data_IF_514368878171
#
_entry.id   IF_514368878171
#
_cell.length_a   1.000
_cell.length_b   1.000
_cell.length_c   1.000
_cell.angle_alpha   90.00
_cell.angle_beta   90.00
_cell.angle_gamma   90.00
#
_symmetry.space_group_name_H-M   'P 1'
#
loop_
_entity.id
_entity.type
_entity.pdbx_description
1 polymer ?
#
# COMPACT_ATOMS: atom_id res chain seq x y z
N UNK A 1 -13.19 -16.04 -8.92
CA UNK A 1 -13.16 -15.33 -7.98
C UNK A 1 -11.83 -15.87 -7.21
N UNK A 2 -12.35 -16.73 -6.15
CA UNK A 2 -11.79 -17.12 -4.92
C UNK A 2 -9.93 -17.23 -5.55
N UNK A 3 -9.86 -17.70 -6.54
CA UNK A 3 -8.24 -17.91 -6.69
C UNK A 3 -7.40 -16.42 -6.77
N UNK A 4 -8.09 -15.77 -8.00
CA UNK A 4 -7.32 -14.18 -7.82
C UNK A 4 -7.14 -13.66 -6.69
N UNK A 5 -8.14 -13.56 -5.61
CA UNK A 5 -7.32 -12.85 -4.54
C UNK A 5 -6.47 -13.54 -4.01
N UNK A 6 -5.97 -14.87 -3.62
CA UNK A 6 -4.60 -15.49 -2.78
C UNK A 6 -3.63 -15.40 -3.92
N UNK A 7 -3.57 -15.05 -5.09
CA UNK A 7 -2.70 -14.72 -6.24
C UNK A 7 -1.73 -12.96 -5.66
N UNK A 8 -2.95 -11.98 -5.64
CA UNK A 8 -2.76 -10.73 -5.46
C UNK A 8 -2.32 -10.55 -3.94
N UNK A 9 -2.61 -11.73 -3.20
CA UNK A 9 -2.21 -11.50 -1.58
C UNK A 9 -0.85 -11.85 -1.75
N UNK A 10 -0.47 -12.88 -2.15
CA UNK A 10 0.48 -13.40 -2.18
C UNK A 10 1.66 -12.60 -3.29
N UNK A 11 1.18 -12.00 -3.70
CA UNK A 11 2.21 -10.41 -4.61
C UNK A 11 2.23 -9.78 -3.42
N UNK A 12 1.13 -8.95 -2.73
CA UNK A 12 1.19 -8.12 -1.57
C UNK A 12 1.89 -8.34 -0.54
N UNK A 13 1.98 -9.50 -0.25
CA UNK A 13 2.60 -10.06 1.53
C UNK A 13 4.67 -9.73 1.16
N UNK A 14 4.87 -10.08 0.11
CA UNK A 14 6.44 -9.33 -0.43
C UNK A 14 6.71 -8.26 0.24
N UNK A 15 5.98 -7.19 0.14
CA UNK A 15 6.41 -5.72 0.46
C UNK A 15 5.15 -4.83 1.18
N UNK A 16 4.38 -5.48 1.29
CA UNK A 16 2.99 -4.91 2.19
C UNK A 16 3.47 -4.61 3.52
N UNK A 17 4.18 -5.64 3.72
CA UNK A 17 4.71 -4.87 5.29
C UNK A 17 5.41 -3.75 5.51
N UNK A 18 6.82 -3.70 4.49
CA UNK A 18 7.28 -2.15 4.54
C UNK A 18 6.45 -1.14 4.01
N UNK A 19 5.56 -1.43 3.20
CA UNK A 19 4.65 -0.13 2.58
C UNK A 19 3.54 0.16 3.41
N UNK A 20 3.58 -0.34 4.35
CA UNK A 20 2.60 -0.25 5.35
C UNK A 20 3.42 0.35 6.67
N UNK A 21 4.33 -0.12 6.88
CA UNK A 21 5.11 0.34 8.04
C UNK A 21 5.88 2.10 7.73
N UNK A 22 6.18 2.19 6.33
CA UNK A 22 6.57 3.34 5.58
C UNK A 22 4.97 4.71 6.14
N UNK A 23 4.05 3.99 5.60
CA UNK A 23 2.93 5.15 5.47
C UNK A 23 2.85 5.12 7.04
N UNK A 24 2.87 4.25 8.84
CA UNK A 24 2.83 4.31 9.59
C UNK A 24 3.72 5.51 10.37
N UNK A 25 5.08 5.21 9.85
CA UNK A 25 6.16 6.12 10.20
C UNK A 25 6.13 7.39 9.58
N UNK A 26 5.43 7.50 8.08
CA UNK A 26 5.23 9.25 7.81
C UNK A 26 4.17 9.66 8.27
N UNK A 27 2.84 8.72 9.02
CA UNK A 27 2.17 9.65 9.87
C UNK A 27 2.69 9.59 11.29
N UNK A 28 3.38 9.01 11.85
CA UNK A 28 3.76 9.24 13.20
C UNK A 28 5.33 9.82 13.35
N UNK A 29 5.75 10.72 12.14
CA UNK A 29 6.94 11.46 12.01
C UNK A 29 6.16 12.77 12.25
N UNK A 30 4.61 13.17 11.46
CA UNK A 30 4.03 14.20 11.79
C UNK A 30 3.16 14.02 12.49
N UNK A 31 2.82 13.50 14.02
CA UNK A 31 2.66 13.95 14.90
C UNK A 31 1.28 12.96 14.51
N UNK A 32 0.72 12.20 14.02
CA UNK A 32 -0.18 11.45 13.80
C UNK A 32 -1.20 12.49 13.86
N UNK A 33 -1.50 13.20 12.39
CA UNK A 33 -2.85 14.57 12.28
C UNK A 33 -3.87 13.45 11.90
N UNK A 34 -4.62 14.19 12.48
CA UNK A 34 -6.06 13.76 12.53
C UNK A 34 -7.01 15.19 11.81
N UNK A 35 -8.32 14.48 11.75
CA UNK A 35 -9.44 15.62 10.92
C UNK A 35 -9.11 16.55 9.84
N UNK A 36 -8.81 17.84 10.00
CA UNK A 36 -8.35 19.02 9.10
C UNK A 36 -7.18 19.08 8.80
N UNK A 37 -6.28 18.73 9.75
CA UNK A 37 -4.55 18.68 9.77
C UNK A 37 -4.36 16.99 8.72
N UNK A 38 -5.19 16.05 8.63
CA UNK A 38 -5.26 14.98 8.32
C UNK A 38 -5.12 15.26 6.75
N UNK A 39 -6.07 16.24 6.33
CA UNK A 39 -6.27 16.23 4.64
C UNK A 39 -4.93 17.64 4.06
N UNK A 40 -4.61 18.11 5.44
CA UNK A 40 -3.42 18.86 4.47
C UNK A 40 -2.27 17.90 4.66
N UNK A 41 -2.42 16.73 5.29
CA UNK A 41 -1.04 15.80 5.02
C UNK A 41 -1.65 15.10 3.81
N UNK A 42 -2.54 15.03 3.56
CA UNK A 42 -2.76 13.96 2.50
C UNK A 42 -1.95 14.46 1.38
N UNK A 43 -2.18 14.78 0.61
CA UNK A 43 -1.16 15.47 -0.93
C UNK A 43 0.61 14.96 -0.45
N UNK A 44 1.18 15.07 0.84
CA UNK A 44 2.12 14.98 1.35
C UNK A 44 2.36 13.36 0.56
N UNK A 45 1.49 13.04 1.74
CA UNK A 45 1.64 11.32 1.83
C UNK A 45 1.18 10.35 0.46
N UNK A 46 0.34 11.07 -0.48
CA UNK A 46 -0.07 10.44 -1.68
C UNK A 46 1.33 10.88 -2.10
N UNK A 47 2.44 11.34 -2.19
CA UNK A 47 3.52 11.72 -3.04
C UNK A 47 4.70 10.67 -2.23
N UNK A 48 4.49 10.61 -1.41
CA UNK A 48 5.56 9.70 -0.37
C UNK A 48 5.03 8.55 -0.81
N UNK A 49 3.64 7.78 -1.23
CA UNK A 49 3.30 6.79 -1.62
C UNK A 49 3.36 6.30 -2.81
N UNK A 50 3.16 7.20 -4.38
CA UNK A 50 3.69 7.07 -5.38
C UNK A 50 4.89 6.86 -5.81
N UNK A 51 5.96 7.59 -4.90
CA UNK A 51 7.27 7.52 -5.11
C UNK A 51 8.11 5.83 -4.07
N UNK A 52 7.52 5.66 -3.13
CA UNK A 52 7.74 4.42 -2.78
C UNK A 52 7.20 3.42 -3.58
N UNK A 53 5.92 3.32 -3.95
CA UNK A 53 5.42 2.70 -5.04
C UNK A 53 6.22 2.39 -6.41
N UNK A 54 6.64 3.36 -6.45
CA UNK A 54 7.55 3.08 -7.86
C UNK A 54 9.00 2.22 -7.13
N UNK A 55 9.51 2.78 -6.36
CA UNK A 55 10.87 2.31 -5.89
C UNK A 55 10.34 0.59 -5.52
N UNK A 56 9.36 0.42 -5.15
CA UNK A 56 9.28 -1.04 -4.92
C UNK A 56 8.86 -1.91 -6.24
N UNK A 57 8.25 -1.23 -6.83
CA UNK A 57 7.98 -1.68 -8.56
C UNK A 57 9.58 -1.87 -9.62
N UNK A 58 10.30 -1.12 -9.20
CA UNK A 58 11.31 -1.28 -9.70
C UNK A 58 11.92 -2.22 -8.89
N UNK A 59 11.97 -2.24 -7.64
CA UNK A 59 13.35 -3.18 -7.20
C UNK A 59 12.84 -4.77 -7.49
N UNK A 60 11.47 -4.46 -7.41
CA UNK A 60 10.69 -6.26 -7.37
C UNK A 60 10.86 -6.52 -8.44
N UNK A 61 10.74 -5.74 -9.90
CA UNK A 61 11.22 -6.14 -11.22
C UNK A 61 12.79 -6.20 -11.24
N UNK A 62 13.26 -5.81 -10.87
CA UNK A 62 14.82 -6.02 -10.85
C UNK A 62 15.25 -7.29 -10.35
N UNK A 63 15.07 -7.43 -8.80
CA UNK A 63 14.90 -8.86 -7.94
C UNK A 63 14.42 -10.05 -8.17
N UNK A 64 13.27 -9.81 -8.30
CA UNK A 64 12.34 -10.95 -8.78
C UNK A 64 11.51 -11.34 -10.35
N UNK A 65 12.42 -10.93 -11.58
CA UNK A 65 11.60 -11.02 -12.59
C UNK A 65 11.16 -12.30 -12.99
N UNK A 66 10.87 -13.59 -12.42
CA UNK A 66 10.51 -14.48 -12.41
C UNK A 66 9.17 -14.30 -11.73
N UNK A 67 8.92 -13.62 -10.80
CA UNK A 67 7.28 -14.05 -10.61
C UNK A 67 6.89 -13.44 -11.76
N UNK A 68 7.26 -11.88 -11.88
CA UNK A 68 6.30 -11.07 -13.28
C UNK A 68 5.44 -12.34 -14.52
N UNK A 69 6.49 -13.03 -14.63
CA UNK A 69 6.53 -14.61 -15.52
C UNK A 69 5.00 -15.55 -14.82
N UNK A 70 5.59 -15.83 -13.87
CA UNK A 70 3.92 -16.36 -13.56
C UNK A 70 2.51 -15.59 -13.37
N UNK A 71 2.48 -14.54 -12.77
CA UNK A 71 1.42 -13.72 -13.29
C UNK A 71 1.10 -13.30 -14.69
N UNK A 72 2.05 -13.35 -15.31
CA UNK A 72 2.05 -12.97 -16.51
C UNK A 72 1.42 -14.25 -17.51
N UNK A 73 1.94 -15.23 -17.14
CA UNK A 73 1.23 -16.58 -17.95
C UNK A 73 -0.26 -17.14 -17.30
N UNK A 74 -0.80 -16.43 -16.31
CA UNK A 74 -1.91 -16.32 -15.30
C UNK A 74 -2.92 -15.26 -16.12
N UNK A 75 -2.45 -14.38 -17.23
CA UNK A 75 -3.17 -13.11 -17.99
C UNK A 75 -3.40 -12.28 -17.17
N UNK A 76 -2.41 -12.01 -16.01
CA UNK A 76 -2.45 -10.55 -15.04
C UNK A 76 -1.40 -9.64 -15.74
N UNK A 77 -1.67 -8.68 -16.27
CA UNK A 77 -0.81 -7.79 -16.22
C UNK A 77 0.07 -7.01 -15.11
N UNK A 78 1.07 -6.91 -15.15
CA UNK A 78 1.99 -6.45 -14.28
C UNK A 78 1.60 -4.84 -13.57
N UNK A 79 0.87 -4.39 -14.25
CA UNK A 79 0.71 -2.03 -14.26
C UNK A 79 -0.59 -2.97 -13.40
N UNK A 80 -1.89 -4.12 -13.38
CA UNK A 80 -2.79 -4.16 -12.91
C UNK A 80 -2.69 -4.63 -11.36
N UNK A 81 -1.50 -5.63 -10.84
CA UNK A 81 -1.21 -5.86 -9.83
C UNK A 81 -0.55 -5.26 -9.09
N UNK A 82 0.18 -4.14 -9.65
CA UNK A 82 0.78 -3.18 -8.53
C UNK A 82 -0.58 -2.20 -8.19
N UNK A 83 -1.93 -1.68 -9.34
CA UNK A 83 -2.53 -0.69 -8.98
C UNK A 83 -3.45 -1.25 -8.33
N UNK A 84 -3.75 -2.51 -7.90
CA UNK A 84 -4.75 -3.56 -6.59
C UNK A 84 -4.17 -3.24 -5.80
N UNK A 85 -2.44 -3.74 -5.40
CA UNK A 85 -1.55 -3.73 -4.41
C UNK A 85 -1.61 -2.33 -3.98
N UNK A 86 -0.93 -1.34 -5.11
CA UNK A 86 -1.33 0.08 -4.72
C UNK A 86 -2.31 0.55 -3.51
N UNK A 87 -3.56 0.39 -4.70
CA UNK A 87 -4.67 0.29 -4.10
C UNK A 87 -5.13 -0.19 -2.46
N UNK A 88 -4.94 -1.83 -2.51
CA UNK A 88 -5.01 -2.40 -1.18
C UNK A 88 -4.24 -1.56 0.26
N UNK A 89 -2.89 -1.51 -0.10
CA UNK A 89 -2.22 -0.79 0.80
C UNK A 89 -2.65 0.77 1.62
N UNK A 90 -3.20 1.28 0.41
CA UNK A 90 -3.37 2.63 0.73
C UNK A 90 -5.08 2.65 1.27
N UNK A 91 -6.11 1.62 1.22
CA UNK A 91 -6.99 1.80 1.67
C UNK A 91 -6.66 0.45 3.54
N UNK A 92 -6.23 0.02 3.42
CA UNK A 92 -5.67 -0.41 4.89
C UNK A 92 -4.65 0.38 5.57
N UNK A 93 -4.22 1.45 5.09
CA UNK A 93 -3.51 2.57 5.56
C UNK A 93 -5.28 3.73 6.20
N UNK A 94 -5.75 3.85 5.55
CA UNK A 94 -6.96 5.08 6.00
C UNK A 94 -7.98 4.16 6.60
N UNK A 95 -8.35 2.46 6.35
CA UNK A 95 -8.59 2.13 7.52
C UNK A 95 -8.37 2.12 8.85
N UNK A 96 -7.16 1.85 9.12
CA UNK A 96 -6.26 1.97 10.30
C UNK A 96 -6.30 3.22 10.59
N UNK A 97 -5.98 4.26 10.36
CA UNK A 97 -6.45 5.89 10.81
C UNK A 97 -8.00 5.81 10.88
N UNK A 98 -8.92 5.73 10.64
CA UNK A 98 -10.18 5.94 10.81
C UNK A 98 -10.66 5.08 11.72
N UNK A 99 -9.73 3.57 12.10
CA UNK A 99 -10.09 3.13 13.21
C UNK A 99 -9.52 3.69 14.30
N UNK A 100 -8.22 4.04 14.62
CA UNK A 100 -7.72 5.37 15.64
C UNK A 100 -8.75 6.46 15.76
N UNK A 101 -9.02 7.45 14.90
CA UNK A 101 -10.03 8.03 14.75
C UNK A 101 -11.28 7.63 15.79
N UNK A 102 -11.67 6.59 15.40
CA UNK A 102 -12.81 6.04 15.72
C UNK A 102 -12.63 5.52 17.42
N UNK A 103 -11.34 5.02 17.89
CA UNK A 103 -11.06 4.59 19.34
C UNK A 103 -10.92 6.24 20.20
N UNK A 104 -10.28 7.51 19.32
CA UNK A 104 -9.86 8.07 20.36
C UNK A 104 -11.64 8.97 20.81
N UNK A 105 -12.41 8.40 20.34
CA UNK A 105 -13.62 9.26 20.01
C UNK A 105 -15.02 8.35 21.04
N UNK A 106 -14.13 7.23 21.79
CA UNK A 106 -14.62 6.62 22.16
C UNK A 106 -14.42 6.60 24.03
N UNK A 107 -13.17 7.13 24.26
CA UNK A 107 -12.31 7.08 25.09
C UNK A 107 -12.22 8.58 25.88
#
# INVERSE_FOLDING_TARGET
>A
MKQQGLLIWGFYRRFGLFTILISLGAWGVVELPMGVAFVRFLPLFLLLKIATGALVWYLQRTFYPHAYFFYANLGLSERRLYLIAFGLDLLLFLAFVLLVHLTKHFV
#
